data_IF_937252216976
#
_entry.id   IF_937252216976
#
_cell.length_a   1.000
_cell.length_b   1.000
_cell.length_c   1.000
_cell.angle_alpha   90.00
_cell.angle_beta   90.00
_cell.angle_gamma   90.00
#
_symmetry.space_group_name_H-M   'P 1'
#
loop_
_entity.id
_entity.type
_entity.pdbx_description
1 polymer ?
#
# COMPACT_ATOMS: atom_id res chain seq x y z
N UNK A 1 16.38 39.48 -55.20
CA UNK A 1 16.60 39.73 -53.98
C UNK A 1 16.52 40.78 -53.36
N UNK A 2 15.68 40.72 -51.99
CA UNK A 2 15.81 41.69 -51.02
C UNK A 2 14.73 41.10 -49.55
N UNK A 3 15.32 41.04 -48.43
CA UNK A 3 15.07 40.25 -47.19
C UNK A 3 14.48 40.81 -46.07
N UNK A 4 14.28 40.07 -45.36
CA UNK A 4 13.47 40.18 -43.73
C UNK A 4 12.14 40.73 -43.79
N UNK A 5 11.59 39.36 -42.67
CA UNK A 5 10.57 40.28 -41.54
C UNK A 5 10.19 38.87 -40.96
N UNK A 6 11.19 38.06 -39.92
CA UNK A 6 10.24 38.17 -38.56
C UNK A 6 9.40 37.02 -38.03
N UNK A 7 10.14 35.59 -37.46
CA UNK A 7 9.72 34.96 -36.17
C UNK A 7 7.82 34.22 -36.08
N UNK A 8 8.40 33.31 -35.47
CA UNK A 8 7.31 31.70 -35.69
C UNK A 8 5.90 32.21 -34.77
N UNK A 9 4.55 31.59 -35.22
CA UNK A 9 3.77 30.71 -34.36
C UNK A 9 3.55 30.00 -34.78
N UNK A 10 3.51 28.75 -33.58
CA UNK A 10 3.09 27.13 -33.27
C UNK A 10 1.44 28.04 -32.93
N UNK A 11 0.71 26.80 -33.41
CA UNK A 11 -0.49 26.23 -32.74
C UNK A 11 -0.68 24.68 -33.32
N UNK A 12 0.45 23.65 -32.91
CA UNK A 12 -0.07 22.43 -32.85
C UNK A 12 0.78 21.77 -31.25
N UNK A 13 0.16 22.31 -30.55
CA UNK A 13 0.47 21.38 -29.15
C UNK A 13 -1.04 21.03 -28.71
N UNK A 14 -1.08 19.60 -28.97
CA UNK A 14 -2.17 19.09 -28.73
C UNK A 14 -2.55 18.67 -27.64
N UNK A 15 -3.37 18.78 -26.86
CA UNK A 15 -3.34 18.58 -25.19
C UNK A 15 -2.88 17.63 -24.79
N UNK A 16 -2.11 17.48 -24.03
CA UNK A 16 -1.47 16.83 -23.06
C UNK A 16 -2.63 15.63 -22.72
N UNK A 17 -2.42 14.48 -23.27
CA UNK A 17 -3.46 13.10 -22.55
C UNK A 17 -3.77 12.79 -21.34
N UNK A 18 -5.04 13.22 -21.56
CA UNK A 18 -5.86 13.36 -20.00
C UNK A 18 -5.67 11.94 -19.77
N UNK A 19 -4.64 11.18 -19.61
CA UNK A 19 -4.69 9.78 -18.93
C UNK A 19 -3.76 9.39 -18.06
N UNK A 20 -2.79 10.46 -17.10
CA UNK A 20 -2.03 10.42 -16.55
C UNK A 20 -2.14 10.39 -14.96
N UNK A 21 -2.84 9.52 -14.60
CA UNK A 21 -3.85 8.68 -13.01
C UNK A 21 -3.84 7.73 -12.85
N UNK A 22 -4.36 6.81 -14.00
CA UNK A 22 -4.18 5.15 -13.86
C UNK A 22 -3.68 4.45 -13.17
N UNK A 23 -1.91 4.52 -13.21
CA UNK A 23 -1.34 3.88 -12.80
C UNK A 23 -1.18 3.90 -11.29
N UNK A 24 -1.52 4.96 -10.37
CA UNK A 24 -1.95 4.72 -8.91
C UNK A 24 -2.86 3.98 -8.24
N UNK A 25 -4.02 3.95 -9.30
CA UNK A 25 -5.36 3.01 -8.65
C UNK A 25 -4.81 1.72 -8.80
N UNK A 26 -4.45 1.39 -10.24
CA UNK A 26 -4.17 0.00 -10.15
C UNK A 26 -3.03 -0.53 -9.57
N UNK A 27 -2.15 0.00 -9.27
CA UNK A 27 -0.97 -0.61 -8.04
C UNK A 27 -1.79 -0.33 -6.78
N UNK A 28 -2.66 0.17 -6.45
CA UNK A 28 -3.35 0.06 -5.28
C UNK A 28 -4.55 -1.09 -5.00
N UNK A 29 -5.11 -1.33 -5.97
CA UNK A 29 -5.95 -2.34 -6.45
C UNK A 29 -5.02 -3.78 -6.07
N UNK A 30 -3.69 -3.86 -6.91
CA UNK A 30 -2.97 -4.70 -6.85
C UNK A 30 -2.31 -5.52 -5.49
N UNK A 31 -1.80 -4.43 -4.98
CA UNK A 31 -1.54 -4.53 -3.38
C UNK A 31 -2.48 -5.08 -2.30
N UNK A 32 -4.02 -4.57 -2.67
CA UNK A 32 -5.03 -5.04 -2.13
C UNK A 32 -5.17 -6.51 -2.39
N UNK A 33 -5.54 -6.42 -3.40
CA UNK A 33 -5.63 -8.32 -3.85
C UNK A 33 -4.21 -9.00 -3.49
N UNK A 34 -3.14 -8.98 -3.46
CA UNK A 34 -1.86 -9.70 -2.75
C UNK A 34 -1.97 -9.29 -1.15
N UNK A 35 -2.41 -8.26 -0.57
CA UNK A 35 -3.03 -8.70 0.89
C UNK A 35 -3.51 -9.90 1.27
N UNK A 36 -4.69 -9.65 0.36
CA UNK A 36 -5.75 -10.54 0.85
C UNK A 36 -5.51 -11.94 0.52
N UNK A 37 -4.94 -12.61 -0.18
CA UNK A 37 -3.91 -13.53 -0.70
C UNK A 37 -2.88 -14.34 0.16
N UNK A 38 -2.75 -13.13 0.65
CA UNK A 38 -1.29 -13.55 1.58
C UNK A 38 -2.35 -13.76 3.20
N UNK A 39 -3.27 -13.08 3.67
CA UNK A 39 -4.39 -13.43 4.46
C UNK A 39 -4.86 -14.60 4.71
N UNK A 40 -4.80 -15.91 3.60
CA UNK A 40 -4.70 -17.18 3.43
C UNK A 40 -4.23 -17.91 4.21
N UNK A 41 -2.71 -17.36 4.09
CA UNK A 41 -1.99 -18.37 5.24
C UNK A 41 -1.64 -17.09 6.28
N UNK A 42 -2.12 -16.36 6.74
CA UNK A 42 -1.82 -15.48 7.89
C UNK A 42 -2.90 -14.73 7.97
N UNK A 43 -3.89 -15.38 8.75
CA UNK A 43 -5.03 -14.80 9.05
C UNK A 43 -5.01 -14.01 9.74
N UNK A 44 -6.20 -13.03 9.89
CA UNK A 44 -6.07 -11.86 10.87
C UNK A 44 -6.05 -12.13 12.20
N UNK A 45 -7.34 -12.63 12.32
CA UNK A 45 -7.61 -13.58 14.04
C UNK A 45 -5.88 -13.97 14.53
N UNK A 46 -4.88 -14.12 13.92
CA UNK A 46 -3.44 -14.61 14.58
C UNK A 46 -2.84 -12.83 14.95
N UNK A 47 -3.36 -11.58 14.49
CA UNK A 47 -2.69 -10.13 14.84
C UNK A 47 -2.89 -10.11 16.52
N UNK A 48 -3.19 -10.63 17.06
CA UNK A 48 -3.97 -11.25 18.51
C UNK A 48 -2.81 -11.75 19.28
N UNK A 49 -2.26 -11.41 20.30
CA UNK A 49 -1.07 -12.04 21.28
C UNK A 49 0.29 -11.60 20.53
N UNK A 50 1.04 -12.88 20.71
CA UNK A 50 2.39 -13.32 21.13
C UNK A 50 2.97 -13.48 19.33
N UNK A 51 1.38 -14.22 18.64
CA UNK A 51 1.59 -14.06 17.09
C UNK A 51 1.77 -13.22 16.09
N UNK A 52 1.30 -11.94 16.60
CA UNK A 52 1.91 -10.49 15.87
C UNK A 52 2.74 -10.67 15.12
N UNK A 53 3.86 -10.53 15.67
CA UNK A 53 4.79 -10.47 14.90
C UNK A 53 5.27 -11.36 13.77
N UNK A 54 4.91 -12.73 13.68
CA UNK A 54 4.65 -13.64 12.72
C UNK A 54 3.82 -13.54 11.91
N UNK A 55 2.64 -12.99 11.95
CA UNK A 55 1.81 -12.17 11.15
C UNK A 55 2.34 -11.59 10.88
N UNK A 56 2.94 -10.36 11.08
CA UNK A 56 3.26 -8.89 10.23
C UNK A 56 4.68 -9.54 9.30
N UNK A 57 5.59 -10.12 10.34
CA UNK A 57 6.70 -10.74 9.34
C UNK A 57 6.59 -11.22 8.19
N UNK A 58 5.36 -12.28 7.81
CA UNK A 58 5.23 -12.96 7.18
C UNK A 58 4.04 -12.51 6.16
N UNK A 59 3.60 -11.33 6.22
CA UNK A 59 2.58 -10.80 5.54
C UNK A 59 3.79 -9.48 4.45
N UNK A 60 4.43 -8.95 5.41
CA UNK A 60 5.69 -8.04 4.57
C UNK A 60 6.51 -9.42 4.06
N UNK A 61 7.18 -10.05 4.45
CA UNK A 61 7.67 -10.81 3.13
C UNK A 61 6.96 -11.40 2.07
N UNK A 62 5.42 -12.23 2.44
CA UNK A 62 4.94 -12.67 0.91
C UNK A 62 4.54 -11.13 0.30
N UNK A 63 4.37 -10.29 0.64
CA UNK A 63 4.13 -8.58 -0.31
C UNK A 63 5.46 -8.40 -0.82
N UNK A 64 6.40 -8.28 -0.11
CA UNK A 64 7.92 -7.93 -0.81
C UNK A 64 8.29 -9.10 -2.36
N UNK A 65 7.90 -9.99 -1.56
CA UNK A 65 8.24 -11.57 -2.73
C UNK A 65 7.11 -11.16 -3.95
N UNK A 66 5.64 -10.63 -3.40
CA UNK A 66 4.91 -10.56 -4.82
C UNK A 66 5.30 -8.94 -5.70
N UNK A 67 5.42 -7.98 -4.57
CA UNK A 67 5.31 -6.91 -5.68
C UNK A 67 6.34 -6.03 -5.41
N UNK A 68 7.96 -7.06 -5.42
CA UNK A 68 9.36 -6.91 -6.12
C UNK A 68 9.70 -5.35 -4.98
N UNK A 69 9.03 -4.53 -3.66
CA UNK A 69 8.89 -3.58 -2.90
C UNK A 69 9.11 -4.18 -1.46
N UNK A 70 10.14 -3.07 -0.45
CA UNK A 70 10.41 -3.27 0.20
C UNK A 70 8.75 -2.74 1.31
N UNK A 71 8.17 -3.33 2.27
CA UNK A 71 7.29 -2.87 3.18
C UNK A 71 7.69 -2.66 4.71
N UNK A 72 7.09 -1.89 5.29
CA UNK A 72 6.93 -1.81 6.73
C UNK A 72 6.48 -2.09 7.62
N UNK A 73 6.70 -2.64 8.72
CA UNK A 73 5.35 -2.42 9.75
C UNK A 73 4.23 -2.31 10.08
N UNK A 74 4.45 -0.57 9.62
CA UNK A 74 3.75 0.08 9.72
C UNK A 74 2.45 0.53 8.54
N UNK A 75 2.83 0.30 7.38
CA UNK A 75 2.76 0.44 6.10
C UNK A 75 1.48 -0.79 6.13
N UNK A 76 2.22 -1.96 6.49
CA UNK A 76 1.17 -3.20 6.39
C UNK A 76 -0.14 -2.99 7.24
N UNK A 77 0.36 -2.68 8.50
CA UNK A 77 -0.86 -2.25 9.57
C UNK A 77 -1.78 -1.16 9.01
N UNK A 78 -1.70 -0.19 8.18
CA UNK A 78 -1.99 0.96 7.89
C UNK A 78 -3.32 0.16 6.65
N UNK A 79 -2.51 -0.67 5.47
CA UNK A 79 -3.50 -1.23 4.78
C UNK A 79 -4.35 -2.69 5.40
N UNK A 80 -3.92 -3.44 6.29
CA UNK A 80 -4.51 -4.10 7.40
C UNK A 80 -6.14 -3.51 8.16
N UNK A 81 -5.85 -2.44 8.36
CA UNK A 81 -6.77 -0.77 8.81
C UNK A 81 -8.21 -0.54 7.76
N UNK A 82 -7.64 -0.89 6.47
CA UNK A 82 -8.36 -0.02 5.15
C UNK A 82 -9.38 -1.75 4.96
N UNK A 83 -9.00 -2.92 5.78
CA UNK A 83 -9.95 -4.02 5.24
C UNK A 83 -10.37 -4.97 6.38
N UNK A 84 -9.87 -4.37 7.77
CA UNK A 84 -9.91 -5.03 9.38
C UNK A 84 -10.04 -3.24 9.65
N UNK A 85 -11.15 -3.66 10.89
CA UNK A 85 -11.73 -2.74 11.78
C UNK A 85 -10.16 -3.51 12.74
N UNK A 86 -9.50 -2.86 12.64
CA UNK A 86 -7.91 -2.91 13.04
C UNK A 86 -8.38 -3.00 14.92
N UNK A 87 -9.47 -1.80 15.15
CA UNK A 87 -9.84 -1.35 16.76
C UNK A 87 -10.18 -2.13 17.18
N UNK A 88 -11.06 -2.94 16.65
CA UNK A 88 -11.69 -4.54 16.75
C UNK A 88 -11.14 -5.47 16.91
N UNK A 89 -9.82 -5.74 16.22
CA UNK A 89 -9.46 -6.71 16.11
C UNK A 89 -7.74 -6.57 16.88
N UNK A 90 -7.83 -5.58 17.66
CA UNK A 90 -6.31 -5.26 19.06
C UNK A 90 -7.38 -4.76 19.91
N UNK A 91 -8.61 -4.46 19.78
CA UNK A 91 -9.70 -4.29 21.32
C UNK A 91 -9.33 -5.47 22.14
N UNK A 92 -8.72 -5.17 23.54
CA UNK A 92 -8.28 -5.70 24.93
C UNK A 92 -7.63 -6.66 24.94
N UNK A 93 -6.35 -7.08 24.57
CA UNK A 93 -5.49 -7.61 24.40
C UNK A 93 -4.22 -6.83 24.59
N UNK A 94 -4.25 -6.13 23.98
CA UNK A 94 -3.00 -5.36 24.21
C UNK A 94 -2.31 -4.48 25.21
N UNK A 95 -3.87 -4.32 26.01
CA UNK A 95 -3.32 -3.28 27.25
C UNK A 95 -3.31 -4.31 28.55
N UNK A 96 -3.11 -5.56 28.32
CA UNK A 96 -3.05 -7.00 29.22
C UNK A 96 -1.73 -7.37 28.79
N UNK A 97 -0.41 -7.11 27.60
CA UNK A 97 0.55 -7.57 27.87
C UNK A 97 1.61 -6.18 28.10
N UNK A 98 0.98 -5.11 28.62
CA UNK A 98 2.08 -4.13 28.89
C UNK A 98 1.71 -4.00 30.74
N UNK A 99 1.10 -4.89 31.42
CA UNK A 99 0.86 -5.48 32.60
C UNK A 99 1.76 -6.63 32.76
N UNK A 100 2.01 -7.42 31.92
CA UNK A 100 2.92 -8.72 32.08
C UNK A 100 4.28 -8.50 32.07
N UNK A 101 4.52 -7.40 31.47
CA UNK A 101 6.16 -7.39 31.47
C UNK A 101 6.41 -6.13 32.27
N UNK A 102 6.06 -6.11 33.68
CA UNK A 102 6.04 -4.81 34.60
C UNK A 102 5.93 -5.73 36.24
#
# INVERSE_FOLDING_TARGET
>A
MDNVESAPDSPAQAPPSSASSLPKEQSQVELELRLLQALEFYPPSKLKGIHRHFVLYGLMEFLRKSLDRQFSPDEVLQLLDRFFNLEMLLGRDSQVLLMMIL
#
